data_IF_817282849702
#
_entry.id   IF_817282849702
#
_cell.length_a   1.000
_cell.length_b   1.000
_cell.length_c   1.000
_cell.angle_alpha   90.00
_cell.angle_beta   90.00
_cell.angle_gamma   90.00
#
_symmetry.space_group_name_H-M   'P 1'
#
loop_
_entity.id
_entity.type
_entity.pdbx_description
1 polymer ?
#
# COMPACT_ATOMS: atom_id res chain seq x y z
N UNK A 1 -18.04 11.02 64.73
CA UNK A 1 -17.17 12.20 63.70
C UNK A 1 -17.94 12.44 62.56
N UNK A 2 -18.78 11.60 61.53
CA UNK A 2 -18.99 12.15 60.80
C UNK A 2 -20.69 12.92 60.88
N UNK A 3 -21.44 11.91 62.13
CA UNK A 3 -22.89 12.56 62.52
C UNK A 3 -22.55 14.12 63.14
N UNK A 4 -21.54 14.25 63.57
CA UNK A 4 -21.33 15.63 64.20
C UNK A 4 -20.85 16.50 63.45
N UNK A 5 -20.16 16.24 62.51
CA UNK A 5 -19.89 17.39 61.01
C UNK A 5 -21.18 17.63 60.63
N UNK A 6 -21.90 16.33 59.93
CA UNK A 6 -23.24 16.58 59.59
C UNK A 6 -24.21 17.48 59.96
N UNK A 7 -24.30 17.31 61.48
CA UNK A 7 -25.35 18.33 62.34
C UNK A 7 -24.61 19.80 62.36
N UNK A 8 -23.27 19.93 62.41
CA UNK A 8 -23.41 21.71 62.49
C UNK A 8 -22.89 21.87 61.03
N UNK A 9 -22.94 21.43 59.58
CA UNK A 9 -23.01 22.33 58.27
C UNK A 9 -25.21 21.91 58.34
N UNK A 10 -25.69 21.97 58.96
CA UNK A 10 -27.35 21.89 58.72
C UNK A 10 -27.77 22.69 60.09
N UNK A 11 -27.03 23.24 61.12
CA UNK A 11 -27.76 23.76 61.83
C UNK A 11 -27.06 25.36 62.00
N UNK A 12 -26.86 25.73 60.73
CA UNK A 12 -26.81 27.30 60.23
C UNK A 12 -27.78 27.71 59.90
N UNK A 13 -28.85 28.02 60.32
CA UNK A 13 -30.14 28.69 60.72
C UNK A 13 -30.36 29.55 61.50
N UNK A 14 -29.72 30.77 61.14
CA UNK A 14 -30.12 31.94 62.38
C UNK A 14 -31.62 32.44 62.30
N UNK A 15 -32.62 32.96 63.19
CA UNK A 15 -33.39 33.92 62.75
C UNK A 15 -33.39 34.81 62.61
N UNK A 16 -33.61 35.47 61.56
CA UNK A 16 -33.58 36.94 61.36
C UNK A 16 -35.16 37.51 61.63
N UNK A 17 -34.85 38.70 62.26
CA UNK A 17 -36.05 39.60 62.92
C UNK A 17 -36.90 40.14 62.04
N UNK A 18 -38.12 40.31 61.60
CA UNK A 18 -38.54 40.94 60.63
C UNK A 18 -38.62 42.06 60.30
N UNK A 19 -38.13 43.07 59.64
CA UNK A 19 -38.34 44.37 59.04
C UNK A 19 -38.88 44.18 58.02
N UNK A 20 -40.25 44.87 57.82
CA UNK A 20 -40.90 45.11 56.42
C UNK A 20 -40.29 45.55 55.50
N UNK A 21 -40.90 45.14 53.90
CA UNK A 21 -41.20 45.30 52.86
C UNK A 21 -40.43 44.62 51.43
N UNK A 22 -41.83 44.41 51.11
CA UNK A 22 -41.41 43.66 49.39
C UNK A 22 -41.26 42.21 49.45
N UNK A 23 -42.44 41.31 49.02
CA UNK A 23 -42.66 40.30 49.04
C UNK A 23 -41.85 40.14 47.48
N UNK A 24 -40.78 39.68 47.47
CA UNK A 24 -39.65 38.63 46.85
C UNK A 24 -40.45 37.32 46.95
N UNK A 25 -40.94 36.35 45.57
CA UNK A 25 -41.38 35.19 46.32
C UNK A 25 -39.63 34.49 46.90
N UNK A 26 -40.15 33.62 47.98
CA UNK A 26 -38.62 32.96 48.29
C UNK A 26 -38.47 31.31 47.45
N UNK A 27 -37.52 31.37 47.08
CA UNK A 27 -37.29 30.86 46.16
C UNK A 27 -37.31 28.89 46.92
N UNK A 28 -37.78 28.37 45.95
CA UNK A 28 -38.56 27.03 46.56
C UNK A 28 -37.32 26.63 47.54
N UNK A 29 -37.51 25.46 48.01
CA UNK A 29 -36.54 24.30 48.29
C UNK A 29 -35.92 23.49 47.87
N UNK A 30 -36.50 23.24 46.72
CA UNK A 30 -35.41 22.96 45.32
C UNK A 30 -34.30 23.52 44.65
N UNK A 31 -34.76 25.25 44.64
CA UNK A 31 -34.10 26.31 43.72
C UNK A 31 -32.72 26.27 44.84
N UNK A 32 -32.79 26.31 46.11
CA UNK A 32 -32.19 26.48 47.48
C UNK A 32 -31.21 25.03 47.25
N UNK A 33 -31.52 24.14 47.01
CA UNK A 33 -30.69 23.07 47.14
C UNK A 33 -30.31 23.00 45.75
N UNK A 34 -30.48 22.95 44.16
CA UNK A 34 -29.96 23.29 43.00
C UNK A 34 -28.71 24.26 42.91
N UNK A 35 -29.12 25.85 44.15
CA UNK A 35 -28.22 26.38 44.23
C UNK A 35 -26.86 26.03 44.74
N UNK A 36 -27.11 24.95 46.05
CA UNK A 36 -26.31 24.71 46.56
C UNK A 36 -25.31 23.46 45.79
N UNK A 37 -26.06 22.24 45.23
CA UNK A 37 -25.46 21.65 44.38
C UNK A 37 -24.30 22.37 43.48
N UNK A 38 -24.42 23.30 42.78
CA UNK A 38 -24.02 23.96 41.99
C UNK A 38 -22.81 24.82 42.44
N UNK A 39 -22.54 25.63 43.63
CA UNK A 39 -22.05 25.67 44.45
C UNK A 39 -20.93 24.58 45.07
N UNK A 40 -21.66 23.36 45.31
CA UNK A 40 -20.52 22.65 45.91
C UNK A 40 -19.82 22.30 44.16
N UNK A 41 -20.11 21.54 43.16
CA UNK A 41 -19.51 21.67 42.07
C UNK A 41 -18.50 22.61 41.57
N UNK A 42 -18.88 23.88 41.69
CA UNK A 42 -17.45 24.79 41.53
C UNK A 42 -16.64 25.04 42.73
N UNK A 43 -16.95 24.35 43.93
CA UNK A 43 -15.74 24.30 44.70
C UNK A 43 -15.08 23.22 44.40
N UNK A 44 -15.27 22.30 43.97
CA UNK A 44 -14.80 21.17 44.21
C UNK A 44 -13.15 20.97 43.55
N UNK A 45 -12.65 20.34 44.39
CA UNK A 45 -10.87 20.32 43.70
C UNK A 45 -10.66 18.76 43.50
N UNK A 46 -10.36 17.83 42.97
CA UNK A 46 -10.17 16.77 42.76
C UNK A 46 -8.99 16.12 43.56
N UNK A 47 -8.33 16.81 44.46
CA UNK A 47 -7.65 16.26 45.94
C UNK A 47 -7.82 16.43 46.94
N UNK A 48 -9.29 17.25 47.25
CA UNK A 48 -9.92 17.33 48.29
C UNK A 48 -10.86 16.45 48.45
N UNK A 49 -11.27 15.37 48.94
CA UNK A 49 -12.10 14.05 49.67
C UNK A 49 -13.03 14.50 50.07
N UNK A 50 -13.10 15.80 51.05
CA UNK A 50 -14.71 16.62 51.41
C UNK A 50 -15.30 17.05 50.74
N UNK A 51 -14.65 18.27 49.86
CA UNK A 51 -15.26 18.47 48.95
C UNK A 51 -16.41 18.22 47.76
N UNK A 52 -15.63 16.64 47.30
CA UNK A 52 -16.27 15.68 46.65
C UNK A 52 -17.72 15.01 47.10
N UNK A 53 -17.52 14.57 48.39
CA UNK A 53 -18.60 14.21 49.62
C UNK A 53 -19.78 15.45 49.47
N UNK A 54 -19.39 16.67 49.34
CA UNK A 54 -19.99 17.54 49.70
C UNK A 54 -21.43 17.62 48.53
N UNK A 55 -20.43 17.69 47.13
CA UNK A 55 -21.04 17.38 46.31
C UNK A 55 -22.09 15.96 46.20
N UNK A 56 -22.11 14.95 46.38
CA UNK A 56 -22.91 14.10 46.33
C UNK A 56 -24.02 14.13 47.66
N UNK A 57 -23.66 14.90 48.57
CA UNK A 57 -24.60 14.99 49.80
C UNK A 57 -25.70 16.04 49.17
N UNK A 58 -25.32 17.25 48.16
CA UNK A 58 -26.07 18.16 48.18
C UNK A 58 -26.68 17.59 46.26
N UNK A 59 -26.65 16.67 45.67
CA UNK A 59 -27.14 15.90 44.84
C UNK A 59 -28.25 14.94 45.51
N UNK A 60 -28.10 14.32 46.81
CA UNK A 60 -29.08 13.71 47.25
C UNK A 60 -30.44 14.82 47.86
N UNK A 61 -29.62 15.80 48.37
CA UNK A 61 -30.54 16.76 48.96
C UNK A 61 -31.25 17.23 47.55
N UNK A 62 -30.93 17.47 46.65
CA UNK A 62 -31.62 18.08 45.57
C UNK A 62 -32.61 16.47 45.32
N UNK A 63 -32.05 15.51 45.19
CA UNK A 63 -33.55 14.34 44.73
C UNK A 63 -34.61 14.42 45.45
N UNK A 64 -33.96 14.13 46.80
CA UNK A 64 -35.42 14.18 48.29
C UNK A 64 -36.00 15.51 48.16
N UNK A 65 -35.72 16.47 47.76
CA UNK A 65 -36.72 17.69 47.80
C UNK A 65 -37.10 17.59 46.37
N UNK A 66 -36.82 17.20 44.83
CA UNK A 66 -37.55 16.76 44.04
C UNK A 66 -38.98 15.59 43.85
N UNK A 67 -38.29 15.10 44.75
CA UNK A 67 -39.49 13.83 45.41
C UNK A 67 -40.40 14.78 46.22
N UNK A 68 -40.34 15.05 47.09
CA UNK A 68 -41.40 15.91 48.04
C UNK A 68 -42.07 17.24 47.48
N UNK A 69 -41.47 18.10 46.30
CA UNK A 69 -42.18 19.12 45.63
C UNK A 69 -43.13 18.46 44.07
N UNK A 70 -42.97 17.32 43.90
CA UNK A 70 -43.56 16.51 42.77
C UNK A 70 -42.79 17.23 41.36
N UNK A 71 -41.83 17.46 41.28
CA UNK A 71 -40.73 17.38 39.79
C UNK A 71 -40.44 18.69 39.75
N UNK A 72 -40.54 19.50 40.34
CA UNK A 72 -40.25 20.83 39.59
C UNK A 72 -40.75 21.59 38.05
N UNK A 73 -40.26 22.47 37.95
CA UNK A 73 -40.48 22.97 36.65
C UNK A 73 -39.31 22.65 35.82
N UNK A 74 -39.78 22.64 34.12
CA UNK A 74 -38.52 21.89 33.09
C UNK A 74 -37.37 23.17 33.17
N UNK A 75 -37.62 24.20 33.53
CA UNK A 75 -35.98 25.56 33.93
C UNK A 75 -35.47 24.51 34.99
N UNK A 76 -36.06 24.02 35.99
CA UNK A 76 -34.99 23.14 37.11
C UNK A 76 -34.81 21.78 36.54
N UNK A 77 -35.18 21.31 35.92
CA UNK A 77 -35.30 19.78 35.34
C UNK A 77 -33.32 20.36 34.26
N UNK A 78 -33.93 21.07 33.39
CA UNK A 78 -33.04 21.46 32.32
C UNK A 78 -31.22 22.27 33.03
N UNK A 79 -31.36 22.74 34.69
CA UNK A 79 -30.55 22.96 35.66
C UNK A 79 -29.91 21.72 35.91
N UNK A 80 -31.07 21.15 36.56
CA UNK A 80 -30.48 19.99 37.14
C UNK A 80 -29.50 18.85 35.98
N UNK A 81 -30.26 18.82 35.03
CA UNK A 81 -29.34 18.00 33.64
C UNK A 81 -28.11 18.51 33.63
N UNK A 82 -27.58 19.97 33.34
CA UNK A 82 -26.52 20.50 32.65
C UNK A 82 -25.24 20.32 34.29
N UNK A 83 -26.14 20.24 35.24
CA UNK A 83 -25.21 19.84 36.70
C UNK A 83 -24.66 18.63 36.74
N UNK A 84 -25.80 17.86 36.31
CA UNK A 84 -25.31 16.19 36.61
C UNK A 84 -24.32 15.56 35.48
N UNK A 85 -24.72 16.34 34.01
CA UNK A 85 -23.40 16.18 32.89
C UNK A 85 -22.21 17.04 33.65
N UNK A 86 -22.05 18.02 33.84
CA UNK A 86 -20.97 18.47 34.41
C UNK A 86 -20.22 17.34 35.63
N UNK A 87 -21.25 16.97 36.84
CA UNK A 87 -20.54 16.17 37.63
C UNK A 87 -19.81 14.28 36.78
N UNK A 88 -21.18 14.22 35.81
CA UNK A 88 -20.45 13.09 35.01
C UNK A 88 -19.12 13.42 34.42
N UNK A 89 -18.86 14.36 33.67
CA UNK A 89 -17.32 14.82 33.04
C UNK A 89 -16.35 14.67 34.04
N UNK A 90 -16.77 15.67 35.18
CA UNK A 90 -15.71 15.17 36.33
C UNK A 90 -15.34 13.92 36.93
N UNK A 91 -16.45 13.01 36.74
CA UNK A 91 -16.00 11.46 37.03
C UNK A 91 -14.71 10.72 36.99
N UNK A 92 -14.16 10.94 35.97
CA UNK A 92 -13.11 10.03 36.25
C UNK A 92 -12.10 10.03 37.21
N UNK A 93 -12.01 12.27 37.38
CA UNK A 93 -10.91 12.48 38.53
C UNK A 93 -10.85 12.05 39.95
N UNK A 94 -12.07 11.32 40.40
CA UNK A 94 -12.84 10.11 41.23
C UNK A 94 -12.00 9.40 41.92
N UNK A 95 -11.06 9.22 42.93
CA UNK A 95 -10.86 7.89 43.37
C UNK A 95 -11.52 6.79 43.59
N UNK A 96 -11.48 5.84 43.30
CA UNK A 96 -13.00 4.52 43.23
C UNK A 96 -12.74 4.29 44.56
N UNK A 97 -11.48 3.76 45.22
CA UNK A 97 -11.76 3.52 46.54
C UNK A 97 -12.34 4.27 47.49
N UNK A 98 -12.63 5.72 47.34
CA UNK A 98 -13.21 6.56 48.36
C UNK A 98 -14.86 6.38 48.40
N UNK A 99 -15.56 6.19 47.01
CA UNK A 99 -16.32 5.92 46.43
C UNK A 99 -17.26 4.23 47.38
N UNK A 100 -16.19 3.41 47.10
CA UNK A 100 -16.78 2.30 47.42
C UNK A 100 -16.77 2.05 49.36
N UNK A 101 -15.95 3.15 49.48
CA UNK A 101 -15.77 3.29 51.40
C UNK A 101 -17.02 4.14 51.93
N UNK A 102 -17.59 4.96 51.39
CA UNK A 102 -18.68 6.13 51.73
C UNK A 102 -20.18 5.19 51.11
N UNK A 103 -20.08 4.60 49.92
CA UNK A 103 -21.38 3.86 50.06
C UNK A 103 -21.71 2.50 51.13
N UNK A 104 -20.40 2.21 51.47
CA UNK A 104 -20.66 1.04 52.43
C UNK A 104 -21.26 1.93 54.01
N UNK A 105 -21.23 3.01 54.22
CA UNK A 105 -21.70 3.88 55.25
C UNK A 105 -22.40 4.69 55.33
N UNK A 106 -22.89 4.98 54.05
CA UNK A 106 -24.33 5.59 53.55
C UNK A 106 -25.37 5.20 53.01
N UNK A 107 -24.92 3.87 52.69
CA UNK A 107 -25.90 3.30 52.18
C UNK A 107 -26.86 3.27 51.04
N UNK A 108 -26.45 4.62 49.81
CA UNK A 108 -27.20 5.06 48.75
C UNK A 108 -27.85 3.79 47.88
N UNK A 109 -29.61 4.39 47.81
CA UNK A 109 -30.18 3.80 47.19
C UNK A 109 -29.73 3.23 45.61
N UNK A 110 -29.79 2.35 45.04
CA UNK A 110 -29.07 1.95 44.10
C UNK A 110 -29.30 3.00 42.49
N UNK A 111 -30.41 3.60 42.45
CA UNK A 111 -30.74 4.40 41.48
C UNK A 111 -30.43 5.81 42.00
N UNK A 112 -29.35 5.98 42.50
CA UNK A 112 -28.46 7.32 42.77
C UNK A 112 -27.35 7.04 42.42
N UNK A 113 -27.38 6.86 40.89
CA UNK A 113 -26.46 7.04 39.59
C UNK A 113 -24.96 7.81 40.33
N UNK A 114 -25.14 9.03 41.31
CA UNK A 114 -24.42 9.81 41.38
C UNK A 114 -22.92 9.22 42.43
N UNK A 115 -23.72 8.11 43.55
CA UNK A 115 -22.97 7.63 44.13
C UNK A 115 -21.85 6.06 43.46
N UNK A 116 -22.09 6.02 42.25
CA UNK A 116 -21.73 4.49 41.26
C UNK A 116 -21.00 5.27 40.29
N UNK A 117 -20.77 6.55 40.48
CA UNK A 117 -19.47 7.08 39.35
C UNK A 117 -18.73 6.52 38.64
N UNK A 118 -17.85 5.96 39.56
CA UNK A 118 -16.67 4.76 39.62
C UNK A 118 -17.21 3.93 38.55
N UNK A 119 -18.19 3.27 39.02
CA UNK A 119 -18.53 2.09 37.91
C UNK A 119 -18.37 2.55 36.35
N UNK A 120 -19.33 3.59 36.08
CA UNK A 120 -19.90 4.45 35.28
C UNK A 120 -18.58 4.79 34.31
N UNK A 121 -17.43 5.20 35.02
CA UNK A 121 -16.15 5.55 34.71
C UNK A 121 -15.11 4.48 34.59
N UNK A 122 -15.49 3.20 35.27
CA UNK A 122 -14.75 1.79 35.01
C UNK A 122 -15.82 1.41 33.71
N UNK A 123 -16.77 1.52 33.23
CA UNK A 123 -17.17 0.78 32.38
C UNK A 123 -16.74 1.61 30.97
N UNK A 124 -16.49 2.83 31.10
CA UNK A 124 -15.65 3.66 29.83
C UNK A 124 -14.54 3.58 29.44
N UNK A 125 -13.89 2.85 30.75
CA UNK A 125 -12.42 2.68 30.74
C UNK A 125 -12.26 1.43 30.30
N UNK A 126 -13.22 0.59 30.64
CA UNK A 126 -13.17 -1.01 30.16
C UNK A 126 -13.38 -0.92 28.51
N UNK A 127 -14.29 -0.67 28.12
CA UNK A 127 -14.72 -0.44 26.21
C UNK A 127 -13.70 0.20 25.76
N UNK A 128 -13.21 1.30 26.21
CA UNK A 128 -12.12 2.59 25.60
C UNK A 128 -10.90 1.12 25.56
N UNK A 129 -10.50 0.56 26.29
CA UNK A 129 -9.31 -0.07 26.95
C UNK A 129 -9.76 -1.63 25.42
N UNK A 130 -10.78 -2.09 25.43
CA UNK A 130 -10.99 -3.20 24.72
C UNK A 130 -11.13 -3.11 22.69
N UNK A 131 -11.34 -1.31 22.80
CA UNK A 131 -11.14 -1.04 21.53
C UNK A 131 -9.79 -0.99 21.32
N UNK A 132 -8.82 -0.22 21.72
CA UNK A 132 -7.11 -0.44 21.37
C UNK A 132 -6.81 -1.93 21.63
N UNK A 133 -7.26 -2.88 22.36
CA UNK A 133 -6.79 -3.95 22.11
C UNK A 133 -7.21 -4.25 21.25
N UNK A 134 -8.28 -4.41 20.50
CA UNK A 134 -9.37 -5.00 19.59
C UNK A 134 -8.39 -4.58 17.94
N UNK A 135 -8.12 -3.31 18.07
CA UNK A 135 -6.71 -2.07 16.66
C UNK A 135 -5.66 -2.74 17.07
N UNK A 136 -5.24 -2.80 18.50
CA UNK A 136 -3.86 -3.93 18.47
C UNK A 136 -3.81 -5.11 17.80
N UNK A 137 -4.64 -6.01 17.91
CA UNK A 137 -4.47 -7.47 17.41
C UNK A 137 -4.94 -7.01 15.93
N UNK A 138 -5.84 -6.28 15.49
CA UNK A 138 -6.16 -5.91 13.96
C UNK A 138 -5.04 -5.78 13.36
N UNK A 139 -4.09 -4.63 13.79
CA UNK A 139 -2.82 -4.31 13.12
C UNK A 139 -1.62 -5.40 13.13
N UNK A 140 -1.82 -6.42 13.89
CA UNK A 140 -0.82 -7.31 14.38
C UNK A 140 -1.54 -8.32 13.50
N UNK A 141 -2.62 -8.82 13.26
CA UNK A 141 -3.30 -9.52 12.50
C UNK A 141 -2.60 -9.26 10.64
N UNK A 142 -2.71 -8.14 10.63
CA UNK A 142 -2.49 -7.34 8.78
C UNK A 142 -0.77 -7.32 8.81
N UNK A 143 0.19 -7.32 10.10
CA UNK A 143 1.37 -7.39 9.73
C UNK A 143 2.40 -8.84 9.28
N UNK A 144 1.49 -9.75 10.16
CA UNK A 144 2.11 -11.33 9.67
C UNK A 144 2.31 -11.60 8.58
N UNK A 145 0.90 -11.87 7.66
CA UNK A 145 1.20 -12.27 6.25
C UNK A 145 2.45 -11.13 5.71
N UNK A 146 2.45 -10.27 5.72
CA UNK A 146 2.74 -8.96 5.15
C UNK A 146 4.50 -9.37 5.63
N UNK A 147 5.32 -9.59 6.76
CA UNK A 147 6.40 -9.91 7.09
C UNK A 147 6.44 -11.38 6.56
N UNK A 148 5.64 -12.30 6.66
CA UNK A 148 6.18 -13.18 6.20
C UNK A 148 6.34 -13.32 4.43
N UNK A 149 5.81 -12.54 3.63
CA UNK A 149 5.60 -12.70 2.41
C UNK A 149 7.25 -11.83 2.15
N UNK A 150 7.13 -10.52 2.71
CA UNK A 150 8.66 -10.15 2.75
C UNK A 150 9.98 -11.16 2.94
N UNK A 151 9.98 -12.08 4.35
CA UNK A 151 11.15 -12.82 4.10
C UNK A 151 10.73 -14.22 3.27
N UNK A 152 9.62 -14.55 2.51
CA UNK A 152 9.87 -15.37 1.72
C UNK A 152 10.40 -14.96 0.07
N UNK A 153 9.89 -13.33 -0.17
CA UNK A 153 11.03 -12.92 -1.11
C UNK A 153 12.34 -12.43 -1.00
N UNK A 154 12.94 -11.98 -0.25
CA UNK A 154 14.46 -11.82 0.25
C UNK A 154 15.40 -13.54 0.34
N UNK A 155 14.28 -14.03 0.94
CA UNK A 155 14.97 -15.58 0.93
C UNK A 155 14.90 -16.77 0.08
N UNK A 156 14.32 -16.52 -1.16
CA UNK A 156 13.28 -17.57 -2.21
C UNK A 156 14.60 -18.30 -2.66
N UNK A 157 16.01 -17.89 -2.19
CA UNK A 157 17.12 -18.54 -2.79
C UNK A 157 18.16 -19.15 -1.51
N UNK A 158 17.40 -18.98 0.22
CA UNK A 158 17.73 -19.70 0.90
C UNK A 158 17.67 -21.13 1.26
N UNK A 159 18.79 -21.73 1.99
CA UNK A 159 18.92 -23.12 2.20
C UNK A 159 17.39 -23.50 2.55
N UNK A 160 16.82 -24.85 3.11
CA UNK A 160 15.66 -25.32 3.11
C UNK A 160 15.62 -24.91 5.16
N UNK A 161 16.04 -25.04 5.55
CA UNK A 161 16.35 -24.58 7.02
C UNK A 161 15.96 -23.34 7.49
N UNK A 162 15.82 -22.24 6.59
CA UNK A 162 15.32 -21.10 6.76
C UNK A 162 13.91 -20.60 6.26
N UNK A 163 13.19 -21.72 5.44
CA UNK A 163 11.48 -21.60 5.94
C UNK A 163 11.40 -22.37 6.75
N UNK A 164 11.57 -23.24 8.01
CA UNK A 164 11.63 -23.71 8.85
C UNK A 164 11.06 -22.43 10.15
N UNK A 165 12.37 -21.94 10.37
CA UNK A 165 12.53 -20.60 10.71
C UNK A 165 11.51 -20.03 10.58
N UNK A 166 11.20 -19.36 9.32
CA UNK A 166 10.07 -18.66 8.98
C UNK A 166 8.65 -19.28 9.17
N UNK A 167 8.66 -20.67 9.21
CA UNK A 167 7.53 -20.90 9.79
C UNK A 167 6.68 -21.02 11.19
N UNK A 168 7.80 -21.16 11.70
CA UNK A 168 7.94 -20.92 13.33
C UNK A 168 8.22 -19.83 13.63
N UNK A 169 8.60 -18.91 13.20
CA UNK A 169 8.24 -17.34 13.74
C UNK A 169 6.94 -17.01 13.31
N UNK A 170 5.79 -17.17 11.87
CA UNK A 170 5.33 -17.00 11.93
C UNK A 170 3.37 -17.72 13.13
N UNK A 171 4.41 -18.96 13.06
CA UNK A 171 3.51 -19.86 13.85
C UNK A 171 3.34 -18.86 15.43
N UNK A 172 5.04 -18.60 16.12
CA UNK A 172 4.87 -17.95 17.89
C UNK A 172 4.21 -16.99 17.51
N UNK A 173 4.14 -15.80 16.76
CA UNK A 173 4.07 -14.57 16.05
C UNK A 173 2.08 -14.63 16.41
N UNK A 174 1.61 -15.59 15.38
CA UNK A 174 0.22 -16.01 15.58
C UNK A 174 -0.66 -16.73 16.86
N UNK A 175 0.01 -17.21 17.34
CA UNK A 175 -0.26 -17.73 18.46
C UNK A 175 0.01 -17.00 19.76
N UNK A 176 1.15 -16.32 19.68
CA UNK A 176 1.21 -15.43 20.94
C UNK A 176 -0.05 -14.58 21.10
N UNK A 177 -0.81 -13.35 20.71
CA UNK A 177 -1.93 -12.67 20.90
C UNK A 177 -3.25 -13.65 21.79
N UNK A 178 -3.28 -14.66 21.12
CA UNK A 178 -4.18 -15.20 21.64
C UNK A 178 -4.47 -16.32 22.65
N UNK A 179 -3.33 -16.38 23.06
CA UNK A 179 -3.21 -17.70 24.24
C UNK A 179 -2.63 -17.02 25.64
N UNK A 180 -2.76 -17.60 26.45
CA UNK A 180 -2.60 -16.79 27.94
C UNK A 180 -0.92 -16.74 27.79
N UNK A 181 0.24 -17.53 27.70
CA UNK A 181 1.29 -17.33 27.74
C UNK A 181 1.75 -16.17 26.85
N UNK A 182 1.53 -16.10 25.42
CA UNK A 182 1.86 -14.81 24.43
C UNK A 182 1.02 -13.72 25.03
N UNK A 183 -0.09 -13.35 26.03
CA UNK A 183 -0.51 -12.24 26.57
C UNK A 183 0.52 -12.29 27.85
N UNK A 184 0.89 -12.51 28.48
CA UNK A 184 2.35 -12.83 29.39
C UNK A 184 3.14 -12.21 29.01
N UNK A 185 3.63 -13.12 27.45
CA UNK A 185 4.85 -12.70 27.37
C UNK A 185 5.11 -11.29 26.53
N UNK A 186 4.09 -11.19 26.20
CA UNK A 186 3.62 -9.34 25.81
C UNK A 186 3.91 -8.18 26.85
N UNK A 187 3.50 -8.28 27.82
CA UNK A 187 3.25 -8.37 29.36
C UNK A 187 4.67 -7.92 29.59
N UNK A 188 5.47 -8.92 29.58
CA UNK A 188 6.64 -8.95 30.29
C UNK A 188 7.38 -8.26 29.41
N UNK A 189 6.87 -8.60 28.26
CA UNK A 189 8.27 -7.04 26.87
C UNK A 189 7.76 -5.66 27.54
N UNK A 190 6.34 -5.31 27.31
CA UNK A 190 6.18 -4.17 27.32
C UNK A 190 6.63 -3.74 28.89
N UNK A 191 6.45 -4.11 30.12
CA UNK A 191 7.17 -4.08 31.44
C UNK A 191 8.67 -3.94 31.48
N UNK A 192 9.47 -4.77 30.54
CA UNK A 192 11.38 -4.68 30.34
C UNK A 192 11.52 -3.15 29.79
N UNK A 193 10.32 -2.78 28.82
CA UNK A 193 10.54 -1.16 28.62
C UNK A 193 9.69 -0.01 29.19
N UNK A 194 10.54 -0.31 30.24
CA UNK A 194 10.03 0.73 31.54
C UNK A 194 9.53 2.34 31.12
N UNK A 195 9.75 2.59 30.19
CA UNK A 195 9.14 4.11 29.44
C UNK A 195 7.93 4.37 29.85
N UNK A 196 6.73 3.29 29.74
CA UNK A 196 5.64 3.66 29.26
C UNK A 196 4.36 3.55 30.87
N UNK A 197 3.29 4.58 31.28
CA UNK A 197 3.03 4.83 32.36
C UNK A 197 2.06 3.40 32.36
N UNK A 198 1.83 2.77 32.93
CA UNK A 198 0.65 1.42 32.96
C UNK A 198 -0.86 2.09 32.90
N UNK A 199 -0.88 2.87 33.01
CA UNK A 199 -2.59 3.03 32.63
C UNK A 199 -2.82 3.27 31.42
N UNK A 200 -2.06 3.70 30.43
CA UNK A 200 -2.19 3.76 29.12
C UNK A 200 -1.44 2.48 27.88
N UNK A 201 -1.07 1.34 28.63
CA UNK A 201 -0.66 0.20 28.24
C UNK A 201 -1.51 -0.74 26.82
N UNK A 202 -3.08 -0.28 26.65
CA UNK A 202 -3.84 -0.15 25.45
C UNK A 202 -3.36 0.19 24.64
N UNK A 203 -3.55 1.47 24.77
CA UNK A 203 -2.89 2.65 23.92
C UNK A 203 -1.91 2.60 23.62
N UNK A 204 -0.52 2.29 24.10
CA UNK A 204 0.66 2.31 23.67
C UNK A 204 0.76 0.85 22.79
N UNK A 205 0.16 -0.21 22.86
CA UNK A 205 0.09 -1.18 22.09
C UNK A 205 -0.36 -0.91 20.98
N UNK A 206 -1.60 -0.43 20.70
CA UNK A 206 -1.90 -0.29 19.42
C UNK A 206 -1.40 0.84 18.57
N UNK A 207 -0.77 1.69 19.60
CA UNK A 207 -0.09 2.24 18.29
C UNK A 207 1.35 2.11 18.17
N UNK A 208 1.70 1.30 19.11
CA UNK A 208 2.82 0.31 18.59
C UNK A 208 2.67 -0.88 17.21
N UNK A 209 2.13 -1.14 17.23
CA UNK A 209 0.99 -2.26 16.20
C UNK A 209 1.17 -1.38 15.08
N UNK A 210 -0.06 -0.71 15.31
CA UNK A 210 0.01 0.52 14.17
C UNK A 210 1.63 0.79 13.25
N UNK A 211 2.40 1.54 14.18
CA UNK A 211 3.95 1.71 13.66
C UNK A 211 4.41 0.55 13.04
N UNK A 212 4.61 -0.48 13.59
CA UNK A 212 5.46 -1.66 13.09
C UNK A 212 4.65 -1.89 11.54
N UNK A 213 3.37 -2.22 11.75
CA UNK A 213 2.47 -2.13 10.46
C UNK A 213 3.08 -1.44 9.21
N UNK A 214 3.02 -0.12 9.84
CA UNK A 214 3.33 1.29 8.75
C UNK A 214 5.13 1.02 8.39
N UNK A 215 5.91 0.24 8.89
CA UNK A 215 6.85 0.15 8.39
C UNK A 215 7.22 -1.09 7.52
N UNK A 216 6.72 -2.26 8.25
CA UNK A 216 6.27 -3.40 7.25
C UNK A 216 5.80 -3.54 5.77
N UNK A 217 4.89 -2.65 5.92
CA UNK A 217 3.74 -2.21 4.98
C UNK A 217 4.94 -0.97 4.07
N UNK A 218 5.78 -0.50 4.43
CA UNK A 218 6.54 0.63 3.58
C UNK A 218 7.62 -0.18 3.35
N UNK A 219 8.13 -1.04 3.83
CA UNK A 219 8.92 -1.89 3.58
C UNK A 219 9.04 -2.76 2.44
N UNK A 220 7.61 -3.02 2.19
CA UNK A 220 6.84 -4.20 1.21
C UNK A 220 6.95 -3.32 -0.14
N UNK A 221 5.96 -2.18 0.17
CA UNK A 221 5.54 -1.38 -1.09
C UNK A 221 6.19 -0.35 -1.83
N UNK A 222 7.29 0.22 -1.04
CA UNK A 222 8.07 0.87 -0.96
C UNK A 222 9.71 0.53 -1.37
N UNK A 223 9.74 -0.25 -0.59
CA UNK A 223 11.26 -0.11 -0.21
C UNK A 223 11.85 -1.87 -1.70
N UNK A 224 10.95 -2.73 -1.03
CA UNK A 224 10.98 -3.75 -2.01
C UNK A 224 10.88 -3.40 -3.47
N UNK A 225 10.34 -3.08 -3.66
CA UNK A 225 10.06 -2.63 -5.90
C UNK A 225 11.33 -2.17 -6.18
N UNK A 226 11.49 -0.97 -5.17
CA UNK A 226 12.90 -0.39 -5.33
C UNK A 226 14.34 -1.46 -5.10
N UNK A 227 14.38 -1.65 -4.70
CA UNK A 227 15.40 -2.94 -4.49
C UNK A 227 15.32 -4.16 -5.87
N UNK A 228 14.16 -4.79 -6.28
CA UNK A 228 13.87 -5.51 -7.32
C UNK A 228 14.44 -4.67 -8.31
N UNK A 229 14.11 -3.19 -9.21
CA UNK A 229 14.28 -2.68 -10.02
C UNK A 229 16.05 -2.25 -9.86
N UNK A 230 16.58 -1.96 -8.81
CA UNK A 230 18.57 -2.63 -8.66
C UNK A 230 18.56 -3.60 -8.92
N UNK A 231 18.17 -4.42 -8.82
CA UNK A 231 18.67 -5.73 -9.10
C UNK A 231 18.35 -6.29 -10.58
N UNK A 232 17.45 -5.54 -11.04
CA UNK A 232 16.97 -5.50 -12.76
C UNK A 232 18.21 -5.37 -13.33
N UNK A 233 18.47 -3.48 -13.09
CA UNK A 233 19.67 -2.52 -13.52
C UNK A 233 20.98 -3.61 -13.52
N UNK A 234 21.20 -4.26 -12.29
CA UNK A 234 22.26 -5.08 -12.17
C UNK A 234 22.50 -6.10 -12.87
N UNK A 235 22.03 -7.08 -13.60
CA UNK A 235 21.31 -7.35 -14.14
C UNK A 235 21.38 -7.33 -15.72
N UNK A 236 21.25 -5.81 -15.89
CA UNK A 236 21.30 -5.58 -17.17
C UNK A 236 22.46 -5.14 -17.32
N UNK A 237 23.30 -4.37 -16.96
CA UNK A 237 24.76 -4.43 -16.57
C UNK A 237 25.66 -5.23 -16.96
N UNK A 238 25.52 -6.45 -15.89
CA UNK A 238 25.99 -7.87 -16.15
C UNK A 238 26.20 -8.47 -17.74
N UNK A 239 24.77 -8.63 -18.51
CA UNK A 239 24.63 -9.14 -19.70
C UNK A 239 24.96 -7.70 -20.87
N UNK A 240 25.70 -6.82 -20.41
CA UNK A 240 26.20 -5.48 -21.54
C UNK A 240 27.83 -6.42 -21.12
N UNK A 241 28.18 -6.22 -20.30
CA UNK A 241 29.44 -6.81 -19.48
C UNK A 241 29.61 -8.10 -20.16
N UNK A 242 28.63 -9.39 -20.50
CA UNK A 242 29.11 -10.00 -21.36
C UNK A 242 28.84 -11.21 -19.99
N UNK A 243 28.78 -10.99 -18.27
CA UNK A 243 28.74 -11.82 -17.27
C UNK A 243 27.36 -12.60 -17.07
N UNK A 244 27.01 -13.36 -17.96
CA UNK A 244 25.45 -13.96 -18.51
C UNK A 244 25.47 -14.99 -16.84
N UNK A 245 26.07 -15.50 -16.23
CA UNK A 245 25.19 -16.04 -15.48
C UNK A 245 25.44 -15.08 -13.89
N UNK A 246 25.90 -14.07 -13.25
CA UNK A 246 25.76 -13.51 -12.50
C UNK A 246 24.17 -12.48 -13.49
N UNK A 247 24.09 -12.13 -14.44
CA UNK A 247 22.76 -11.22 -14.97
C UNK A 247 21.78 -12.11 -14.47
N UNK A 248 21.86 -13.71 -14.98
CA UNK A 248 20.76 -14.39 -14.50
C UNK A 248 20.63 -14.25 -12.96
N UNK A 249 21.58 -14.34 -12.10
CA UNK A 249 21.38 -14.54 -10.75
C UNK A 249 20.51 -13.42 -10.52
N UNK A 250 20.91 -12.54 -10.85
CA UNK A 250 20.39 -10.55 -10.21
C UNK A 250 19.38 -10.64 -10.84
N UNK A 251 18.54 -10.96 -11.94
CA UNK A 251 17.15 -10.74 -12.42
C UNK A 251 16.29 -11.85 -12.38
N UNK A 252 16.89 -13.31 -11.28
CA UNK A 252 15.98 -13.90 -10.83
C UNK A 252 15.69 -13.74 -9.15
N UNK A 253 16.77 -12.52 -8.73
CA UNK A 253 17.06 -12.13 -7.17
C UNK A 253 15.88 -10.94 -7.70
N UNK A 254 15.80 -10.10 -8.65
CA UNK A 254 14.66 -8.87 -8.71
C UNK A 254 13.20 -9.54 -9.33
N UNK A 255 13.44 -10.64 -9.76
CA UNK A 255 11.88 -11.62 -9.88
C UNK A 255 11.49 -11.91 -8.67
N UNK A 256 12.26 -12.34 -7.59
CA UNK A 256 11.80 -13.10 -6.84
C UNK A 256 11.48 -12.00 -5.54
N UNK A 257 12.01 -10.68 -5.90
CA UNK A 257 11.39 -9.66 -4.50
C UNK A 257 10.29 -9.12 -5.20
N UNK A 258 10.26 -8.73 -6.35
CA UNK A 258 8.83 -8.29 -7.10
C UNK A 258 8.77 -9.24 -8.56
N UNK A 259 7.52 -9.98 -8.09
CA UNK A 259 6.85 -10.92 -8.89
C UNK A 259 6.54 -10.23 -10.14
N UNK A 260 5.96 -8.81 -10.31
CA UNK A 260 5.30 -7.97 -11.04
C UNK A 260 6.23 -6.93 -11.91
N UNK A 261 7.24 -7.29 -11.92
CA UNK A 261 7.90 -6.41 -12.69
C UNK A 261 8.73 -7.30 -14.26
N UNK A 262 7.51 -6.83 -15.08
CA UNK A 262 7.81 -7.65 -16.48
C UNK A 262 9.39 -7.01 -16.95
N UNK A 263 9.72 -5.89 -16.63
CA UNK A 263 11.38 -5.71 -17.39
C UNK A 263 12.51 -7.08 -16.96
N UNK A 264 12.28 -7.32 -15.87
CA UNK A 264 13.41 -8.80 -15.12
C UNK A 264 12.78 -9.88 -15.56
N UNK A 265 11.83 -10.26 -16.08
CA UNK A 265 11.65 -11.24 -17.39
C UNK A 265 11.81 -11.15 -18.15
N UNK A 266 11.78 -10.10 -19.15
CA UNK A 266 12.22 -9.45 -20.25
C UNK A 266 13.71 -9.43 -20.81
N UNK A 267 14.62 -9.02 -19.35
CA UNK A 267 15.89 -8.82 -19.49
C UNK A 267 16.49 -10.51 -19.11
N UNK A 268 15.59 -11.23 -18.45
CA UNK A 268 16.01 -12.45 -18.74
C UNK A 268 16.24 -13.34 -19.68
N UNK A 269 14.94 -12.63 -19.74
CA UNK A 269 14.57 -13.45 -21.71
C UNK A 269 15.73 -13.35 -22.84
N UNK A 270 16.36 -11.83 -22.57
CA UNK A 270 17.27 -11.67 -23.48
C UNK A 270 18.61 -12.15 -22.98
N UNK A 271 18.94 -12.67 -21.84
CA UNK A 271 20.14 -13.17 -21.44
C UNK A 271 20.21 -14.47 -21.43
N UNK A 272 19.13 -15.37 -21.92
CA UNK A 272 18.65 -16.59 -22.30
C UNK A 272 19.05 -16.37 -23.87
N UNK A 273 18.21 -15.57 -24.33
CA UNK A 273 18.55 -14.91 -25.85
C UNK A 273 20.17 -15.49 -26.48
N UNK A 274 21.03 -14.58 -25.74
CA UNK A 274 22.27 -14.30 -25.83
C UNK A 274 23.33 -15.39 -26.56
N UNK A 275 22.72 -16.42 -25.40
CA UNK A 275 23.48 -17.60 -25.50
C UNK A 275 22.76 -18.91 -26.35
N UNK A 276 21.66 -17.88 -27.56
CA UNK A 276 20.91 -18.89 -28.09
C UNK A 276 20.11 -20.25 -27.49
N UNK A 277 19.56 -19.92 -26.69
CA UNK A 277 18.68 -20.51 -25.73
C UNK A 277 17.40 -20.13 -25.80
N UNK A 278 16.91 -20.06 -27.45
CA UNK A 278 15.55 -19.74 -27.84
C UNK A 278 14.35 -19.89 -27.11
N UNK A 279 13.80 -21.55 -26.86
CA UNK A 279 13.17 -21.93 -26.10
C UNK A 279 12.50 -21.13 -25.08
N UNK A 280 13.85 -21.01 -24.29
CA UNK A 280 13.86 -20.68 -22.66
C UNK A 280 13.45 -18.94 -23.13
N UNK A 281 13.85 -18.57 -23.65
CA UNK A 281 13.94 -16.88 -24.42
C UNK A 281 12.75 -16.89 -24.19
N UNK A 282 11.70 -17.33 -25.05
CA UNK A 282 10.65 -17.48 -26.04
C UNK A 282 9.64 -17.10 -24.16
N UNK A 283 10.13 -18.63 -23.40
CA UNK A 283 8.95 -19.02 -21.75
C UNK A 283 9.08 -17.31 -21.15
N UNK A 284 10.35 -17.20 -20.88
CA UNK A 284 10.70 -15.87 -20.00
C UNK A 284 9.83 -14.48 -21.10
N UNK A 285 9.62 -14.08 -22.01
CA UNK A 285 9.21 -13.06 -22.86
C UNK A 285 7.81 -13.68 -22.71
N UNK A 286 6.91 -14.75 -22.70
CA UNK A 286 5.83 -15.09 -22.20
C UNK A 286 5.32 -14.63 -21.18
N UNK A 287 5.88 -14.87 -20.16
CA UNK A 287 5.84 -14.51 -18.16
C UNK A 287 6.16 -12.79 -18.40
N UNK A 288 6.65 -12.06 -19.07
CA UNK A 288 7.11 -10.90 -19.39
C UNK A 288 5.43 -10.12 -19.55
N UNK A 289 4.77 -10.75 -20.34
CA UNK A 289 3.47 -10.41 -21.23
C UNK A 289 2.55 -10.89 -20.62
N UNK A 290 2.91 -12.23 -19.49
CA UNK A 290 1.74 -12.24 -18.11
C UNK A 290 1.97 -11.34 -16.78
N UNK A 291 2.86 -10.75 -16.76
CA UNK A 291 2.93 -9.31 -15.78
C UNK A 291 2.52 -8.62 -16.23
N UNK A 292 2.28 -7.91 -17.64
CA UNK A 292 2.04 -6.95 -18.19
C UNK A 292 1.83 -6.95 -19.54
N UNK A 293 0.58 -6.65 -19.71
CA UNK A 293 0.24 -7.07 -21.18
C UNK A 293 0.09 -5.67 -22.28
N UNK A 294 0.96 -4.68 -21.72
CA UNK A 294 1.32 -3.12 -22.14
C UNK A 294 2.41 -3.15 -22.77
N UNK A 295 3.53 -4.43 -22.40
CA UNK A 295 4.92 -4.52 -22.10
C UNK A 295 5.23 -4.34 -23.65
N UNK A 296 4.68 -3.45 -24.75
CA UNK A 296 5.39 -3.65 -25.95
C UNK A 296 6.66 -4.45 -26.65
N UNK A 297 7.95 -3.86 -25.88
CA UNK A 297 9.16 -4.52 -25.90
C UNK A 297 9.30 -6.17 -26.07
N UNK A 298 7.99 -7.04 -25.10
CA UNK A 298 8.57 -8.54 -25.16
C UNK A 298 7.31 -8.74 -26.41
N UNK A 299 6.60 -8.12 -27.06
CA UNK A 299 6.12 -8.53 -28.00
C UNK A 299 6.92 -8.34 -29.22
N UNK A 300 7.43 -7.60 -29.27
CA UNK A 300 8.67 -7.12 -30.67
C UNK A 300 9.69 -8.97 -30.51
N UNK A 301 10.50 -8.80 -29.10
CA UNK A 301 11.31 -9.77 -29.57
C UNK A 301 10.74 -11.29 -29.24
N UNK A 302 9.31 -11.82 -28.57
CA UNK A 302 9.08 -12.40 -29.06
C UNK A 302 8.25 -13.37 -30.32
N UNK A 303 7.81 -11.85 -31.25
CA UNK A 303 7.58 -12.04 -32.49
C UNK A 303 8.99 -12.75 -33.59
N UNK A 304 10.44 -11.68 -33.14
CA UNK A 304 11.43 -11.98 -34.16
C UNK A 304 11.76 -13.48 -33.68
N UNK A 305 11.65 -13.94 -32.59
CA UNK A 305 11.92 -15.12 -31.93
C UNK A 305 11.39 -16.41 -32.89
N UNK A 306 10.02 -16.25 -32.76
CA UNK A 306 9.32 -17.18 -33.80
C UNK A 306 9.83 -16.68 -35.41
N UNK A 307 10.11 -15.77 -35.86
CA UNK A 307 10.47 -15.72 -37.11
C UNK A 307 11.73 -16.28 -37.15
N UNK A 308 12.51 -16.34 -36.24
CA UNK A 308 13.97 -17.01 -36.10
C UNK A 308 13.47 -18.78 -36.36
N UNK A 309 12.33 -19.65 -35.79
CA UNK A 309 12.12 -20.63 -35.76
C UNK A 309 11.57 -20.66 -36.60
N UNK A 310 11.08 -20.43 -37.98
CA UNK A 310 10.33 -20.44 -39.04
C UNK A 310 9.26 -20.11 -38.95
N UNK A 311 8.28 -20.07 -37.93
CA UNK A 311 7.00 -19.76 -37.68
C UNK A 311 6.50 -18.02 -37.91
N UNK A 312 6.07 -17.79 -39.39
CA UNK A 312 5.61 -16.25 -39.53
C UNK A 312 4.58 -16.12 -39.29
N UNK A 313 3.85 -16.85 -38.98
CA UNK A 313 2.20 -16.87 -38.66
C UNK A 313 2.00 -16.63 -37.09
N UNK A 314 2.62 -17.24 -36.48
CA UNK A 314 2.73 -16.86 -34.83
C UNK A 314 3.50 -15.28 -34.70
N UNK A 315 4.72 -14.90 -35.76
CA UNK A 315 5.32 -13.73 -35.37
C UNK A 315 4.06 -12.85 -35.67
N UNK A 316 3.19 -12.67 -36.75
CA UNK A 316 2.71 -11.87 -37.34
C UNK A 316 1.57 -11.59 -35.92
N UNK A 317 0.62 -12.85 -35.85
CA UNK A 317 -0.12 -12.27 -34.27
C UNK A 317 1.08 -11.64 -33.25
N UNK A 318 1.85 -12.02 -32.90
CA UNK A 318 2.38 -11.52 -31.56
C UNK A 318 2.79 -10.11 -31.79
N UNK A 319 3.40 -10.00 -33.38
CA UNK A 319 3.77 -8.42 -33.70
C UNK A 319 2.68 -7.46 -33.74
N UNK A 320 1.29 -7.79 -34.53
CA UNK A 320 0.24 -6.98 -34.81
C UNK A 320 -0.55 -6.67 -33.09
N UNK A 321 -0.20 -7.77 -32.20
CA UNK A 321 -0.90 -7.47 -30.96
C UNK A 321 0.43 -6.48 -30.01
N UNK A 322 2.04 -6.52 -30.73
CA UNK A 322 2.37 -4.97 -29.41
C UNK A 322 2.39 -3.95 -30.58
N UNK A 323 1.78 -3.99 -31.42
CA UNK A 323 1.57 -2.04 -32.40
C UNK A 323 -0.10 -1.92 -31.90
N UNK A 324 -1.08 -2.63 -31.76
CA UNK A 324 -1.98 -2.67 -30.75
C UNK A 324 -2.28 -2.26 -29.51
N UNK A 325 -1.00 -2.35 -29.04
CA UNK A 325 -0.66 -2.27 -27.36
C UNK A 325 -0.07 -0.66 -27.67
N UNK A 326 0.82 -0.18 -28.60
CA UNK A 326 1.12 0.91 -28.65
C UNK A 326 0.44 2.29 -29.16
N UNK A 327 -0.27 1.97 -30.02
CA UNK A 327 -1.68 2.63 -29.82
C UNK A 327 -2.85 2.95 -29.40
N UNK A 328 -2.68 2.33 -28.23
CA UNK A 328 -3.39 2.78 -27.01
C UNK A 328 -3.03 3.53 -25.99
N UNK A 329 -1.43 3.19 -25.92
CA UNK A 329 -1.04 3.89 -24.57
C UNK A 329 -0.85 5.79 -24.95
N UNK A 330 -1.53 6.57 -24.67
CA UNK A 330 -1.87 7.80 -24.60
C UNK A 330 -0.16 8.43 -23.98
N UNK A 331 0.44 9.15 -24.83
CA UNK A 331 1.78 9.77 -24.67
C UNK A 331 2.30 9.48 -23.07
N UNK A 332 1.71 8.59 -22.60
CA UNK A 332 2.46 8.68 -21.05
C UNK A 332 4.29 8.59 -21.21
N UNK A 333 4.86 9.68 -20.95
CA UNK A 333 5.84 9.74 -21.13
C UNK A 333 6.32 9.02 -19.69
N UNK A 334 7.40 7.96 -19.67
CA UNK A 334 7.29 6.64 -18.60
C UNK A 334 8.47 7.13 -18.55
N UNK A 335 9.30 7.79 -17.80
CA UNK A 335 10.63 8.58 -17.22
C UNK A 335 11.15 7.28 -16.27
N UNK A 336 11.27 6.46 -17.41
CA UNK A 336 12.08 5.04 -16.79
C UNK A 336 13.47 4.67 -17.61
N UNK A 337 14.41 4.76 -16.98
CA UNK A 337 16.03 4.96 -17.82
C UNK A 337 16.67 4.35 -18.22
N UNK A 338 15.55 2.70 -18.21
CA UNK A 338 16.08 1.37 -18.87
C UNK A 338 14.85 0.70 -20.18
N UNK A 339 14.23 2.13 -20.38
CA UNK A 339 13.27 1.42 -21.13
C UNK A 339 13.85 2.19 -22.81
N UNK A 340 13.30 1.04 -23.93
CA UNK A 340 13.71 1.74 -25.41
C UNK A 340 12.75 3.11 -25.66
N UNK A 341 13.17 4.25 -26.39
CA UNK A 341 12.49 4.98 -27.28
C UNK A 341 10.91 4.18 -28.08
N UNK A 342 9.92 4.77 -27.20
CA UNK A 342 8.64 4.21 -27.88
C UNK A 342 8.95 4.12 -29.27
N UNK A 343 9.32 5.19 -29.90
CA UNK A 343 9.65 5.18 -31.42
C UNK A 343 10.25 3.90 -32.20
N UNK A 344 11.31 4.08 -31.74
CA UNK A 344 11.98 2.85 -31.60
C UNK A 344 11.56 1.15 -31.64
N UNK A 345 10.44 0.75 -30.53
CA UNK A 345 9.92 -0.32 -30.38
C UNK A 345 8.62 -0.28 -31.70
N UNK A 346 8.57 0.90 -31.79
CA UNK A 346 7.07 1.09 -33.00
C UNK A 346 8.03 0.65 -34.25
N UNK A 347 9.20 0.89 -34.55
CA UNK A 347 9.92 0.79 -35.82
C UNK A 347 10.53 -1.14 -35.51
N UNK A 348 10.53 -1.47 -34.54
CA UNK A 348 11.23 -2.60 -34.88
C UNK A 348 9.76 -3.61 -34.92
N UNK A 349 9.15 -2.85 -34.42
CA UNK A 349 7.37 -3.95 -34.67
C UNK A 349 6.66 -4.04 -35.84
N UNK A 350 7.14 -2.69 -36.47
CA UNK A 350 6.97 -3.19 -38.38
C UNK A 350 7.93 -3.52 -38.90
N UNK A 351 9.44 -3.37 -38.75
CA UNK A 351 9.98 -4.03 -39.39
C UNK A 351 9.77 -5.94 -39.24
N UNK A 352 9.53 -6.25 -38.32
CA UNK A 352 9.66 -7.76 -37.87
C UNK A 352 8.31 -7.86 -39.01
N UNK A 353 7.15 -7.39 -38.48
CA UNK A 353 5.79 -7.84 -39.06
C UNK A 353 6.02 -7.56 -40.76
N UNK A 354 6.65 -6.59 -41.21
CA UNK A 354 6.73 -6.66 -42.34
C UNK A 354 7.45 -8.05 -42.95
N UNK A 355 8.44 -8.47 -42.28
CA UNK A 355 9.39 -9.86 -42.42
C UNK A 355 8.45 -10.73 -42.70
N UNK A 356 7.61 -10.67 -41.48
CA UNK A 356 6.40 -11.59 -41.87
C UNK A 356 5.55 -12.42 -42.26
N UNK A 357 5.16 -11.01 -43.03
CA UNK A 357 4.18 -11.29 -43.80
C UNK A 357 4.76 -11.50 -45.34
N UNK A 358 6.35 -10.75 -45.64
CA UNK A 358 7.04 -11.33 -46.36
C UNK A 358 7.18 -12.85 -46.59
N UNK A 359 7.48 -13.62 -45.66
CA UNK A 359 7.62 -15.02 -45.35
C UNK A 359 6.56 -15.61 -45.89
N UNK A 360 4.86 -15.10 -45.19
CA UNK A 360 3.76 -15.60 -45.80
C UNK A 360 3.63 -15.08 -47.12
N UNK A 361 4.20 -14.21 -48.11
CA UNK A 361 3.93 -14.08 -49.23
C UNK A 361 2.91 -12.94 -49.61
N UNK A 362 2.59 -12.35 -49.01
CA UNK A 362 1.48 -11.20 -48.38
C UNK A 362 2.36 -9.95 -48.49
N UNK A 363 2.85 -9.48 -49.95
CA UNK A 363 3.60 -8.85 -50.15
C UNK A 363 3.28 -7.33 -50.25
N UNK A 364 1.96 -7.09 -50.88
CA UNK A 364 1.22 -6.02 -50.05
C UNK A 364 1.18 -5.20 -48.90
N UNK A 365 0.91 -6.09 -47.76
CA UNK A 365 1.30 -5.91 -46.41
C UNK A 365 2.43 -5.60 -46.00
N UNK A 366 3.16 -6.87 -46.85
CA UNK A 366 4.67 -6.14 -46.15
C UNK A 366 5.24 -5.27 -46.98
N UNK A 367 5.09 -4.65 -47.68
CA UNK A 367 5.41 -3.43 -48.27
C UNK A 367 4.92 -2.55 -47.54
N UNK A 368 3.36 -2.15 -47.07
CA UNK A 368 3.11 -1.22 -46.28
C UNK A 368 3.87 -0.77 -44.77
N UNK A 369 4.15 -2.40 -43.95
CA UNK A 369 4.49 -1.94 -43.19
C UNK A 369 6.08 -1.93 -42.99
N UNK A 370 6.94 -2.51 -43.96
CA UNK A 370 8.09 -1.74 -44.29
C UNK A 370 8.00 -0.23 -44.34
N UNK A 371 7.55 0.28 -45.41
CA UNK A 371 7.07 1.73 -45.46
C UNK A 371 7.31 2.45 -44.06
N UNK A 372 6.01 1.93 -43.16
CA UNK A 372 5.39 2.65 -41.73
C UNK A 372 6.62 2.42 -41.22
N UNK A 373 7.61 1.55 -41.08
CA UNK A 373 9.16 1.41 -40.69
C UNK A 373 10.21 2.22 -40.64
N UNK A 374 10.22 2.63 -42.04
CA UNK A 374 10.94 3.60 -42.93
C UNK A 374 10.68 4.77 -42.79
N UNK A 375 9.25 5.57 -42.08
CA UNK A 375 8.91 6.83 -41.84
C UNK A 375 8.94 7.38 -40.47
N UNK A 376 9.63 5.97 -39.53
CA UNK A 376 9.77 6.01 -38.50
C UNK A 376 11.36 6.37 -38.29
N UNK A 377 12.42 5.97 -38.98
CA UNK A 377 13.88 6.10 -39.40
C UNK A 377 14.27 7.59 -38.80
N UNK A 378 13.42 8.62 -39.54
CA UNK A 378 13.96 10.09 -39.20
C UNK A 378 14.60 10.17 -37.23
N UNK A 379 15.45 10.76 -37.34
CA UNK A 379 16.00 10.91 -35.73
C UNK A 379 16.03 9.90 -35.02
N UNK A 380 16.24 8.63 -35.45
CA UNK A 380 16.73 7.27 -34.88
C UNK A 380 18.07 7.09 -35.28
N UNK A 381 19.01 7.15 -34.26
CA UNK A 381 20.29 6.55 -34.56
C UNK A 381 20.68 5.01 -34.61
N UNK A 382 20.16 4.43 -35.95
CA UNK A 382 19.66 2.84 -36.24
C UNK A 382 21.18 2.01 -36.34
N UNK A 383 22.18 2.68 -37.38
CA UNK A 383 23.00 1.91 -37.44
C UNK A 383 22.80 0.82 -38.45
N UNK A 384 22.87 -0.48 -38.09
CA UNK A 384 22.61 -1.58 -38.53
C UNK A 384 21.16 -2.30 -38.88
N UNK A 385 20.83 -1.56 -38.10
CA UNK A 385 19.05 -1.87 -37.81
C UNK A 385 18.21 -1.39 -39.20
N UNK A 386 19.02 -0.08 -39.75
CA UNK A 386 18.14 0.45 -41.25
C UNK A 386 18.25 -0.12 -41.64
N UNK A 387 19.22 -1.49 -41.75
CA UNK A 387 19.24 -1.98 -43.42
C UNK A 387 18.23 -3.02 -43.39
N UNK A 388 17.54 -3.62 -42.18
CA UNK A 388 16.55 -4.78 -42.43
C UNK A 388 15.82 -4.36 -42.76
N UNK A 389 14.40 -3.18 -42.97
CA UNK A 389 13.63 -2.38 -43.62
C UNK A 389 13.71 -2.90 -45.19
N UNK A 390 14.92 -2.13 -45.31
CA UNK A 390 15.24 -1.73 -47.05
C UNK A 390 15.44 -3.06 -47.36
N UNK A 391 16.24 -4.00 -47.02
CA UNK A 391 16.29 -5.60 -47.37
C UNK A 391 15.27 -6.40 -47.62
N UNK A 392 13.90 -6.22 -46.51
CA UNK A 392 13.02 -7.06 -47.07
C UNK A 392 12.14 -6.31 -47.96
N UNK A 393 12.13 -4.83 -48.04
CA UNK A 393 11.32 -3.83 -49.30
C UNK A 393 11.85 -4.39 -50.21
N UNK A 394 13.33 -4.31 -51.07
CA UNK A 394 13.99 -4.77 -51.86
C UNK A 394 13.27 -6.00 -52.45
N UNK A 395 13.33 -7.16 -51.54
CA UNK A 395 12.77 -8.51 -51.69
C UNK A 395 11.06 -8.61 -52.10
N UNK A 396 10.59 -7.61 -51.09
CA UNK A 396 9.10 -7.86 -51.35
C UNK A 396 8.86 -7.28 -52.86
N UNK A 397 9.53 -5.75 -53.43
CA UNK A 397 9.09 -5.47 -54.91
C UNK A 397 9.93 -6.42 -55.61
N UNK A 398 10.92 -7.25 -55.61
CA UNK A 398 11.25 -8.16 -56.58
C UNK A 398 10.43 -9.30 -56.93
N UNK A 399 9.62 -9.70 -55.69
CA UNK A 399 8.33 -10.58 -55.57
C UNK A 399 7.58 -10.10 -56.45
N UNK A 400 7.02 -9.04 -56.26
CA UNK A 400 5.94 -8.55 -56.97
C UNK A 400 6.30 -7.92 -58.16
N UNK A 401 7.28 -7.94 -58.99
CA UNK A 401 8.35 -7.75 -60.41
C UNK A 401 8.13 -6.73 -60.45
N UNK A 402 8.50 -5.97 -59.73
CA UNK A 402 8.68 -4.43 -59.86
C UNK A 402 9.87 -4.07 -61.07
N UNK A 403 9.92 -2.86 -61.52
CA UNK A 403 11.01 -2.66 -62.28
C UNK A 403 12.20 -2.55 -61.49
N UNK A 404 13.74 -2.67 -62.28
CA UNK A 404 14.38 -2.48 -61.15
C UNK A 404 14.93 -0.84 -60.24
N UNK A 405 14.42 0.12 -61.06
CA UNK A 405 14.45 1.19 -60.71
C UNK A 405 13.74 1.61 -59.38
N UNK A 406 12.80 0.63 -59.19
CA UNK A 406 12.55 1.03 -57.82
C UNK A 406 12.70 -0.18 -56.83
N UNK A 407 13.70 -1.13 -57.41
CA UNK A 407 14.09 -2.39 -56.72
C UNK A 407 15.80 -1.88 -56.03
N UNK A 408 16.59 -1.23 -56.69
CA UNK A 408 18.13 -1.03 -56.52
C UNK A 408 17.76 0.20 -55.58
N UNK A 409 17.24 1.24 -55.60
CA UNK A 409 17.39 2.47 -54.23
C UNK A 409 17.41 1.59 -52.87
N UNK A 410 16.07 0.64 -52.88
CA UNK A 410 16.56 -0.08 -51.80
C UNK A 410 17.40 -1.47 -51.31
N UNK A 411 18.23 -1.82 -52.33
CA UNK A 411 19.48 -2.80 -51.66
C UNK A 411 20.21 -1.84 -51.76
N UNK A 412 20.84 -0.91 -52.40
CA UNK A 412 21.71 -0.02 -52.28
C UNK A 412 21.62 1.32 -50.90
N UNK A 413 20.64 1.54 -50.40
CA UNK A 413 19.97 1.63 -49.41
C UNK A 413 20.79 0.39 -48.03
N UNK A 414 20.28 -0.53 -48.43
CA UNK A 414 20.61 -1.55 -47.23
C UNK A 414 22.25 -2.01 -46.90
N UNK A 415 22.53 -1.93 -47.84
CA UNK A 415 23.86 -1.96 -48.08
C UNK A 415 24.76 -1.14 -47.91
N UNK A 416 23.96 0.27 -47.72
CA UNK A 416 24.79 1.31 -46.60
C UNK A 416 24.91 1.51 -45.57
N UNK A 417 24.02 0.31 -45.00
CA UNK A 417 23.82 0.43 -43.45
C UNK A 417 24.48 -0.58 -42.71
N UNK A 418 25.08 -1.58 -43.73
CA UNK A 418 26.06 -3.05 -43.72
C UNK A 418 27.16 -2.70 -43.51
N UNK A 419 28.09 -3.58 -42.92
CA UNK A 419 29.48 -3.72 -42.65
C UNK A 419 30.33 -4.98 -43.56
N UNK A 420 31.61 -5.37 -43.66
CA UNK A 420 31.76 -6.21 -44.09
C UNK A 420 31.88 -7.18 -43.07
N UNK A 421 32.06 -6.89 -41.65
CA UNK A 421 32.83 -7.62 -40.14
C UNK A 421 31.01 -7.70 -39.37
N UNK A 422 30.01 -7.30 -40.32
CA UNK A 422 28.81 -7.58 -40.00
C UNK A 422 28.59 -9.63 -40.32
N UNK A 423 28.02 -10.24 -39.02
CA UNK A 423 27.68 -11.66 -39.51
C UNK A 423 26.53 -12.68 -40.05
N UNK A 424 25.86 -11.72 -40.33
CA UNK A 424 24.94 -12.03 -41.29
C UNK A 424 25.21 -11.79 -43.11
N UNK A 425 25.06 -12.80 -43.80
CA UNK A 425 25.95 -12.60 -44.95
C UNK A 425 25.18 -11.77 -46.36
N UNK A 426 24.51 -10.50 -45.71
CA UNK A 426 23.51 -9.94 -46.33
C UNK A 426 24.73 -9.05 -46.96
N UNK A 427 25.68 -8.70 -46.75
CA UNK A 427 26.91 -7.76 -47.58
C UNK A 427 26.88 -8.67 -49.21
N UNK A 428 27.48 -10.00 -48.93
CA UNK A 428 27.59 -10.70 -49.98
C UNK A 428 26.18 -11.03 -51.17
N UNK A 429 25.17 -11.08 -50.13
CA UNK A 429 23.69 -11.62 -51.32
C UNK A 429 23.32 -10.15 -51.80
N UNK A 430 23.31 -8.94 -51.12
CA UNK A 430 23.17 -7.74 -51.57
C UNK A 430 23.84 -7.23 -52.80
N UNK A 431 25.42 -7.76 -52.74
CA UNK A 431 26.34 -7.10 -54.00
C UNK A 431 25.72 -7.76 -54.98
N UNK A 432 25.49 -9.27 -54.77
CA UNK A 432 24.94 -9.94 -56.05
C UNK A 432 23.82 -9.65 -56.20
N UNK A 433 22.84 -9.55 -56.01
CA UNK A 433 21.50 -8.92 -56.23
C UNK A 433 21.46 -7.80 -57.12
N UNK A 434 22.59 -6.71 -56.58
CA UNK A 434 22.71 -5.58 -57.32
C UNK A 434 23.36 -5.59 -58.44
N UNK A 435 24.32 -6.57 -58.76
CA UNK A 435 25.15 -6.97 -60.47
C UNK A 435 23.90 -7.32 -61.20
N UNK A 436 23.49 -8.57 -60.34
CA UNK A 436 22.24 -9.53 -61.47
C UNK A 436 20.79 -8.32 -62.11
N UNK A 437 20.58 -6.96 -60.93
CA UNK A 437 19.70 -6.06 -61.60
C UNK A 437 20.39 -4.85 -62.60
N UNK A 438 21.40 -4.54 -62.54
CA UNK A 438 21.88 -3.78 -63.22
C UNK A 438 23.02 -4.45 -64.40
N UNK A 439 22.59 -5.82 -64.90
CA UNK A 439 23.45 -6.48 -65.89
C UNK A 439 21.84 -6.71 -66.66
N UNK A 440 20.77 -6.45 -66.27
CA UNK A 440 19.49 -6.57 -66.76
C UNK A 440 19.10 -5.41 -67.34
N UNK A 441 19.07 -4.59 -66.78
CA UNK A 441 19.14 -2.69 -67.39
C UNK A 441 19.77 -2.46 -68.72
N UNK A 442 18.78 -2.49 -69.72
CA UNK A 442 19.57 -2.63 -71.16
C UNK A 442 20.45 -0.93 -71.04
#
# INVERSE_FOLDING_TARGET
>A
MISDWLSRIFKQEQPVSPSTSSEQPQPSGLQTALTLYRQALTQWQPQDRHSFLTVLLARDKVEALRHKEKGGSAAIIGQLTALDQQLRQQAPQVPVELLSNWRQTVQPATNHWWWYLDKAAAETAQEKSFLWHSLAVTFFILTVPLASDIIRRLWAHAPDNIAIVSTLLTLLITASPFTKNGRELMQWLLHRVSFLPTHRHAETMATTAFIAFLLIAGLRFLYLPQLASRYNEQGVAAINDGQLTLARQKLQQAIAINSDLAPSYYNLAAAYETIARYDEAIQWYEQALEQDLEFAPAYNNLGRLHLLQGDPVQAQTILERGLFVLQRQPDTIVDEPAQQPEQLVQYRLHTHLGQALYEQGDYAQADRQLRDALALEPGLELGFLSARPHYYLALTYEAQQRPPAEIIPHWEAALSYVTNDDPAPWPAIIRERLRELRAGVP
#
